data_IF_519700494690
#
_entry.id   IF_519700494690
#
_cell.length_a   1.000
_cell.length_b   1.000
_cell.length_c   1.000
_cell.angle_alpha   90.00
_cell.angle_beta   90.00
_cell.angle_gamma   90.00
#
_symmetry.space_group_name_H-M   'P 1'
#
loop_
_entity.id
_entity.type
_entity.pdbx_description
1 polymer ?
#
# COMPACT_ATOMS: atom_id res chain seq x y z
N UNK A 1 -33.63 3.76 -53.10
CA UNK A 1 -32.42 4.58 -53.18
C UNK A 1 -32.24 5.08 -51.85
N UNK A 2 -30.91 4.87 -51.65
CA UNK A 2 -30.22 4.85 -50.28
C UNK A 2 -29.69 5.85 -49.92
N UNK A 3 -29.86 6.50 -48.62
CA UNK A 3 -29.23 7.55 -48.03
C UNK A 3 -28.91 7.37 -46.80
N UNK A 4 -27.40 6.57 -46.54
CA UNK A 4 -26.92 6.38 -45.24
C UNK A 4 -26.01 7.66 -44.99
N UNK A 5 -26.61 8.18 -44.02
CA UNK A 5 -26.04 9.48 -43.13
C UNK A 5 -25.22 8.87 -42.31
N UNK A 6 -23.40 9.03 -42.47
CA UNK A 6 -22.39 8.63 -42.36
C UNK A 6 -22.33 9.59 -40.95
N UNK A 7 -22.62 8.97 -39.58
CA UNK A 7 -22.09 9.82 -37.90
C UNK A 7 -20.50 9.90 -38.35
N UNK A 8 -19.74 10.73 -39.42
CA UNK A 8 -18.42 10.58 -39.12
C UNK A 8 -17.97 11.34 -37.52
N UNK A 9 -17.73 10.42 -37.00
CA UNK A 9 -17.18 10.75 -35.51
C UNK A 9 -16.01 11.39 -35.90
N UNK A 10 -15.68 12.46 -35.72
CA UNK A 10 -13.99 13.46 -35.60
C UNK A 10 -13.41 12.57 -34.66
N UNK A 11 -12.01 12.35 -35.25
CA UNK A 11 -11.36 11.68 -34.62
C UNK A 11 -10.71 12.21 -33.26
N UNK A 12 -10.76 11.81 -32.29
CA UNK A 12 -10.55 12.26 -30.84
C UNK A 12 -9.26 12.69 -31.45
N UNK A 13 -8.67 14.42 -30.81
CA UNK A 13 -7.78 14.46 -30.63
C UNK A 13 -6.83 13.94 -29.94
N UNK A 14 -5.44 13.04 -30.40
CA UNK A 14 -5.05 11.72 -29.87
C UNK A 14 -3.82 12.79 -29.10
N UNK A 15 -3.79 13.76 -28.07
CA UNK A 15 -2.59 14.12 -27.53
C UNK A 15 -1.71 13.29 -27.49
N UNK A 16 -0.60 13.68 -27.79
CA UNK A 16 0.45 12.67 -28.07
C UNK A 16 1.06 12.42 -26.18
N UNK A 17 0.63 10.71 -26.31
CA UNK A 17 0.70 10.88 -24.80
C UNK A 17 2.46 10.87 -23.81
N UNK A 18 2.40 11.71 -23.36
CA UNK A 18 4.18 11.80 -23.04
C UNK A 18 4.82 10.88 -22.19
N UNK A 19 4.16 9.64 -22.30
CA UNK A 19 4.89 8.33 -21.43
C UNK A 19 4.63 7.62 -22.55
N UNK A 20 5.79 6.82 -23.02
CA UNK A 20 6.24 5.73 -24.19
C UNK A 20 5.03 4.48 -23.66
N UNK A 21 5.08 3.57 -24.49
CA UNK A 21 4.22 2.20 -24.63
C UNK A 21 5.31 1.73 -23.57
N UNK A 22 4.82 1.04 -22.64
CA UNK A 22 5.37 -0.49 -21.54
C UNK A 22 6.24 -1.04 -22.60
N UNK A 23 7.45 -1.62 -22.29
CA UNK A 23 8.40 -2.50 -22.59
C UNK A 23 7.90 -3.76 -21.41
N UNK A 24 8.54 -5.23 -22.16
CA UNK A 24 8.23 -6.00 -21.37
C UNK A 24 8.34 -6.25 -20.23
N UNK A 25 7.11 -7.18 -19.59
CA UNK A 25 7.04 -7.02 -17.87
C UNK A 25 7.44 -5.57 -17.34
N UNK A 26 6.78 -4.42 -18.11
CA UNK A 26 6.56 -2.86 -17.61
C UNK A 26 4.84 -2.52 -17.58
N UNK A 27 4.65 -2.03 -16.99
CA UNK A 27 3.32 -1.61 -16.61
C UNK A 27 2.74 -0.22 -16.87
N UNK A 28 2.41 0.37 -17.95
CA UNK A 28 2.12 1.60 -17.31
C UNK A 28 0.98 1.99 -16.32
N UNK A 29 0.94 3.23 -15.70
CA UNK A 29 -0.15 3.57 -14.35
C UNK A 29 -0.66 4.63 -14.33
N UNK A 30 -1.91 4.73 -14.01
CA UNK A 30 -2.43 6.20 -13.97
C UNK A 30 -2.66 6.61 -12.18
N UNK A 31 -1.90 7.27 -11.77
CA UNK A 31 -2.17 7.55 -10.23
C UNK A 31 -3.37 8.43 -9.80
N UNK A 32 -3.77 8.00 -9.03
CA UNK A 32 -5.26 8.70 -8.46
C UNK A 32 -5.11 9.01 -7.21
N UNK A 33 -4.77 8.62 -5.93
CA UNK A 33 -4.33 8.74 -4.85
C UNK A 33 -3.17 8.73 -4.20
N UNK A 34 -2.81 9.56 -3.19
CA UNK A 34 -1.41 8.80 -2.67
C UNK A 34 -1.19 9.05 -1.00
N UNK A 35 -0.62 8.83 0.11
CA UNK A 35 -0.21 8.81 1.00
C UNK A 35 0.22 7.39 1.93
N UNK A 36 0.67 8.41 2.88
CA UNK A 36 1.52 7.20 4.02
C UNK A 36 2.62 6.29 3.05
N UNK A 37 3.37 7.15 2.26
CA UNK A 37 4.34 6.18 1.48
C UNK A 37 3.69 5.36 -0.03
N UNK A 38 2.81 5.19 -0.30
CA UNK A 38 2.19 4.49 -1.06
C UNK A 38 1.13 5.69 -1.98
N UNK A 39 1.04 5.13 -3.44
CA UNK A 39 0.35 5.52 -4.24
C UNK A 39 -0.99 4.37 -4.58
N UNK A 40 -2.30 5.06 -5.28
CA UNK A 40 -3.26 3.84 -5.41
C UNK A 40 -3.21 4.68 -7.07
N UNK A 41 -4.09 3.52 -7.96
CA UNK A 41 -4.34 3.65 -9.19
C UNK A 41 -4.53 2.77 -9.68
N UNK A 42 -4.83 3.12 -11.50
CA UNK A 42 -4.86 1.84 -11.91
C UNK A 42 -3.86 1.56 -13.58
N UNK A 43 -4.15 0.22 -14.14
CA UNK A 43 -3.33 0.56 -15.00
C UNK A 43 -3.72 0.22 -16.12
N UNK A 44 -3.14 1.43 -16.44
CA UNK A 44 -3.42 2.15 -18.26
C UNK A 44 -3.44 0.98 -19.30
N UNK A 45 -1.92 0.69 -19.14
CA UNK A 45 -1.36 -0.43 -19.97
C UNK A 45 -0.39 -1.17 -20.23
N UNK A 46 -0.52 -2.85 -20.59
CA UNK A 46 0.91 -3.69 -20.37
C UNK A 46 1.57 -3.30 -21.15
N UNK A 47 2.28 -3.96 -20.83
CA UNK A 47 3.86 -4.31 -21.71
C UNK A 47 3.93 -5.92 -22.39
N UNK A 48 3.98 -6.28 -23.19
CA UNK A 48 4.38 -7.65 -23.38
C UNK A 48 4.94 -9.10 -21.76
N UNK A 49 4.46 -9.77 -21.70
CA UNK A 49 4.18 -10.59 -21.09
C UNK A 49 4.35 -10.50 -19.33
N UNK A 50 3.43 -9.32 -18.73
CA UNK A 50 3.05 -9.28 -17.79
C UNK A 50 1.97 -9.93 -17.00
N UNK A 51 2.19 -10.49 -15.81
CA UNK A 51 1.64 -11.64 -15.49
C UNK A 51 0.60 -11.55 -14.40
N UNK A 52 -0.66 -11.19 -14.26
CA UNK A 52 -1.68 -11.40 -13.61
C UNK A 52 -2.49 -9.89 -13.65
N UNK A 53 -1.99 -8.70 -14.51
CA UNK A 53 -2.68 -7.69 -14.50
C UNK A 53 -3.61 -7.67 -15.63
N UNK A 54 -4.42 -6.84 -15.99
CA UNK A 54 -5.14 -6.42 -16.91
C UNK A 54 -5.51 -4.82 -17.07
N UNK A 55 -5.87 -4.64 -18.00
CA UNK A 55 -6.35 -2.95 -17.74
C UNK A 55 -7.42 -2.20 -17.20
N UNK A 56 -7.07 -1.24 -16.61
CA UNK A 56 -7.88 -1.21 -15.18
C UNK A 56 -8.21 -1.76 -14.00
N UNK A 57 -7.27 -2.91 -13.84
CA UNK A 57 -7.21 -3.01 -12.07
C UNK A 57 -6.28 -2.41 -11.44
N UNK A 58 -6.69 -2.11 -10.28
CA UNK A 58 -6.73 -1.34 -9.18
C UNK A 58 -5.13 -1.79 -8.78
N UNK A 59 -4.23 -0.89 -8.85
CA UNK A 59 -2.97 -1.47 -8.13
C UNK A 59 -2.45 -0.02 -7.55
N UNK A 60 -1.53 -0.70 -6.43
CA UNK A 60 -0.77 -0.02 -5.81
C UNK A 60 1.10 -0.36 -5.90
N UNK A 61 1.12 0.50 -5.69
CA UNK A 61 3.01 0.84 -5.51
C UNK A 61 3.40 1.57 -4.46
N UNK A 62 4.52 1.77 -4.32
CA UNK A 62 5.53 3.04 -3.46
C UNK A 62 5.77 4.16 -4.34
N UNK A 63 5.35 5.68 -2.98
CA UNK A 63 5.77 6.55 -3.76
C UNK A 63 6.90 6.79 -3.31
N UNK A 64 7.46 7.14 -4.35
CA UNK A 64 9.01 7.51 -4.81
C UNK A 64 8.67 9.05 -5.52
N UNK A 65 7.64 9.37 -5.85
CA UNK A 65 7.97 10.54 -6.63
C UNK A 65 7.92 11.84 -6.33
N UNK A 66 8.58 13.24 -6.43
CA UNK A 66 7.73 14.69 -5.59
C UNK A 66 7.24 14.98 -6.08
N UNK A 67 6.40 14.97 -7.10
CA UNK A 67 5.10 15.35 -7.96
C UNK A 67 4.79 14.18 -8.99
N UNK A 68 3.31 13.60 -8.88
CA UNK A 68 2.02 12.66 -9.22
C UNK A 68 2.12 13.03 -10.53
N UNK A 69 2.87 12.15 -11.42
CA UNK A 69 2.44 12.26 -13.35
C UNK A 69 1.26 12.14 -13.46
N UNK A 70 0.74 12.15 -14.70
CA UNK A 70 -0.87 11.72 -15.30
C UNK A 70 -0.30 10.59 -15.62
N UNK A 71 0.95 10.31 -15.60
CA UNK A 71 1.34 8.53 -16.26
C UNK A 71 2.02 8.27 -15.94
N UNK A 72 2.73 7.22 -15.15
CA UNK A 72 4.03 6.43 -15.01
C UNK A 72 4.29 5.36 -15.59
N UNK A 73 5.33 4.73 -16.27
CA UNK A 73 6.15 3.41 -16.12
C UNK A 73 6.59 2.66 -14.82
N UNK A 74 6.05 1.50 -14.74
CA UNK A 74 6.80 0.98 -13.14
C UNK A 74 6.69 -0.74 -13.70
N UNK A 75 8.09 -1.64 -12.94
CA UNK A 75 8.03 -2.77 -13.59
C UNK A 75 7.00 -3.18 -12.67
N UNK A 76 6.23 -4.73 -13.30
CA UNK A 76 5.07 -5.93 -12.48
C UNK A 76 5.86 -5.59 -11.48
N UNK A 77 7.02 -5.93 -11.01
CA UNK A 77 7.21 -6.30 -10.03
C UNK A 77 6.94 -5.61 -8.78
N UNK A 78 7.49 -4.40 -9.05
CA UNK A 78 7.20 -3.24 -7.89
C UNK A 78 5.62 -2.70 -7.66
N UNK A 79 4.62 -3.62 -8.39
CA UNK A 79 3.25 -3.53 -8.62
C UNK A 79 2.47 -4.29 -7.54
N UNK A 80 1.06 -4.15 -6.59
CA UNK A 80 0.46 -4.61 -6.13
C UNK A 80 -1.11 -4.27 -6.84
N UNK A 81 -1.31 -5.95 -6.97
CA UNK A 81 -3.08 -5.56 -7.11
C UNK A 81 -3.68 -5.35 -5.70
N UNK A 82 -4.50 -4.49 -6.27
CA UNK A 82 -5.91 -4.27 -5.23
C UNK A 82 -7.04 -4.80 -4.62
N UNK A 83 -7.23 -5.76 -3.69
CA UNK A 83 -8.30 -6.47 -3.84
C UNK A 83 -9.62 -5.70 -3.88
N UNK A 84 -10.54 -6.04 -4.71
CA UNK A 84 -11.66 -5.12 -4.68
C UNK A 84 -12.55 -4.83 -3.57
N UNK A 85 -12.82 -5.69 -2.02
CA UNK A 85 -12.97 -5.02 -1.00
C UNK A 85 -12.59 -4.23 -0.30
N UNK A 86 -10.86 -3.72 -0.27
CA UNK A 86 -10.01 -2.78 0.16
C UNK A 86 -10.38 -1.45 -0.71
N UNK A 87 -10.95 -0.07 -0.59
CA UNK A 87 -10.86 0.83 -0.80
C UNK A 87 -9.58 1.64 -1.29
N UNK A 88 -9.38 2.63 -2.37
CA UNK A 88 -8.42 3.36 -2.30
C UNK A 88 -8.21 4.29 -1.19
N UNK A 89 -8.88 4.78 -0.43
CA UNK A 89 -8.45 5.68 0.99
C UNK A 89 -7.67 4.33 2.10
N UNK A 90 -8.40 3.45 2.25
CA UNK A 90 -7.51 2.31 3.15
C UNK A 90 -6.07 1.87 2.57
N UNK A 91 -6.30 1.96 1.30
CA UNK A 91 -4.66 1.79 0.79
C UNK A 91 -3.81 2.47 1.19
N UNK A 92 -4.08 3.75 1.05
CA UNK A 92 -2.73 5.03 1.24
C UNK A 92 -2.84 5.25 2.51
N UNK A 93 -4.19 4.90 3.30
CA UNK A 93 -3.92 5.34 4.68
C UNK A 93 -3.57 4.06 5.52
N UNK A 94 -3.39 2.82 5.07
CA UNK A 94 -3.15 1.77 6.19
C UNK A 94 -1.56 0.64 5.61
N UNK A 95 -1.75 0.76 4.21
CA UNK A 95 -0.65 -0.11 3.66
C UNK A 95 0.89 0.18 4.25
N UNK A 96 1.71 1.12 3.97
CA UNK A 96 2.65 1.55 4.18
C UNK A 96 2.87 1.47 5.93
N UNK A 97 2.13 1.86 6.91
CA UNK A 97 2.03 1.85 8.26
C UNK A 97 1.93 0.14 9.02
N UNK A 98 0.82 -0.01 8.12
CA UNK A 98 0.30 -1.79 8.44
C UNK A 98 1.79 -2.81 8.17
N UNK A 99 2.46 -2.36 6.87
CA UNK A 99 3.78 -3.29 6.58
C UNK A 99 4.78 -3.10 7.76
N UNK A 100 4.76 -2.12 8.13
CA UNK A 100 5.83 -1.24 9.45
C UNK A 100 5.56 -2.49 10.57
N UNK A 101 4.15 -2.33 10.97
CA UNK A 101 3.70 -3.23 11.92
C UNK A 101 3.70 -4.62 12.02
N UNK A 102 3.21 -5.14 10.96
CA UNK A 102 3.77 -6.55 10.35
C UNK A 102 4.98 -6.66 10.73
N UNK A 103 5.45 -5.88 9.92
CA UNK A 103 7.56 -6.09 9.99
C UNK A 103 8.05 -6.67 11.58
N UNK A 104 7.30 -5.55 12.71
CA UNK A 104 7.46 -5.93 13.37
C UNK A 104 6.98 -7.13 14.75
N UNK A 105 5.83 -7.66 14.30
CA UNK A 105 5.30 -8.74 14.86
C UNK A 105 6.14 -9.57 14.24
N UNK A 106 7.26 -9.76 13.12
CA UNK A 106 7.64 -11.07 12.66
C UNK A 106 9.38 -10.56 12.48
N UNK A 107 9.68 -9.89 13.64
CA UNK A 107 11.19 -9.12 14.10
C UNK A 107 11.89 -10.65 15.03
N UNK A 108 13.24 -10.04 15.51
CA UNK A 108 14.06 -10.87 16.28
C UNK A 108 13.19 -12.09 17.12
N UNK A 109 12.38 -11.09 17.79
CA UNK A 109 11.13 -12.69 18.66
C UNK A 109 9.98 -11.88 18.44
N UNK A 110 9.42 -13.36 16.98
CA UNK A 110 7.98 -13.40 17.12
C UNK A 110 6.89 -12.98 17.99
N UNK A 111 5.89 -12.48 17.83
CA UNK A 111 5.19 -12.19 18.81
C UNK A 111 4.05 -13.39 18.58
N UNK A 112 3.33 -13.64 19.86
CA UNK A 112 2.59 -14.99 19.82
C UNK A 112 1.32 -14.47 21.27
N UNK A 113 0.34 -15.77 20.79
CA UNK A 113 -0.27 -15.36 21.88
C UNK A 113 0.22 -15.48 23.63
N UNK A 114 -0.24 -14.30 24.11
CA UNK A 114 0.19 -14.59 25.37
C UNK A 114 1.31 -13.33 26.20
N UNK A 115 2.25 -13.23 25.05
CA UNK A 115 2.70 -12.23 25.29
C UNK A 115 2.71 -11.09 25.79
N UNK A 116 3.41 -10.70 26.50
CA UNK A 116 3.46 -9.16 27.12
C UNK A 116 4.25 -7.83 25.98
N UNK A 117 3.71 -6.84 25.55
CA UNK A 117 4.22 -6.16 24.17
C UNK A 117 4.09 -4.79 24.57
N UNK A 118 5.01 -3.90 24.48
CA UNK A 118 5.35 -2.93 24.31
C UNK A 118 5.84 -2.30 23.32
N UNK A 119 5.07 -1.59 22.50
CA UNK A 119 4.99 -1.08 21.71
C UNK A 119 5.73 0.61 21.30
N UNK A 120 7.06 0.75 21.14
CA UNK A 120 7.72 2.13 20.69
C UNK A 120 7.63 2.75 19.65
N UNK A 121 6.93 3.70 19.09
CA UNK A 121 7.20 4.07 17.54
C UNK A 121 6.94 5.77 17.37
N UNK A 122 8.18 6.13 16.65
CA UNK A 122 8.09 8.00 16.08
C UNK A 122 7.16 7.90 15.27
N UNK A 123 6.40 6.99 14.48
CA UNK A 123 5.11 7.07 13.85
C UNK A 123 3.97 6.55 15.06
N UNK A 124 2.75 7.48 15.24
CA UNK A 124 1.62 7.44 16.02
C UNK A 124 1.19 6.17 15.63
N UNK A 125 0.43 6.32 14.09
CA UNK A 125 0.06 5.70 13.26
C UNK A 125 0.57 3.93 13.15
N UNK A 126 1.77 3.95 13.21
CA UNK A 126 2.43 2.72 13.37
C UNK A 126 2.23 2.06 14.64
N UNK A 127 2.66 2.91 15.83
CA UNK A 127 2.37 2.41 16.83
C UNK A 127 0.86 1.87 17.60
N UNK A 128 -0.58 2.42 16.84
CA UNK A 128 -1.88 2.08 16.89
C UNK A 128 -1.78 0.66 16.15
N UNK A 129 -1.25 0.33 15.00
CA UNK A 129 -1.70 0.07 14.20
C UNK A 129 -0.95 -1.66 14.74
N UNK A 130 0.49 -1.33 15.27
CA UNK A 130 0.93 -2.25 15.97
C UNK A 130 0.62 -3.13 17.07
N UNK A 131 0.02 -2.37 17.72
CA UNK A 131 -0.64 -2.72 19.08
C UNK A 131 -2.11 -3.24 18.48
N UNK A 132 -2.50 -3.19 17.44
CA UNK A 132 -3.74 -3.66 17.22
C UNK A 132 -3.64 -4.92 17.00
N UNK A 133 -2.44 -5.23 15.78
CA UNK A 133 -2.02 -6.69 15.47
C UNK A 133 -1.76 -7.40 16.86
N UNK A 134 -0.64 -6.65 17.23
CA UNK A 134 -0.49 -7.74 18.63
C UNK A 134 -1.58 -8.53 19.39
N UNK A 135 -2.34 -7.55 20.13
CA UNK A 135 -3.87 -7.67 20.56
C UNK A 135 -4.70 -8.83 19.37
N UNK A 136 -4.64 -8.33 18.25
CA UNK A 136 -5.12 -9.67 16.72
C UNK A 136 -4.39 -11.11 17.01
N UNK A 137 -3.24 -10.94 17.45
CA UNK A 137 -2.20 -12.35 17.75
C UNK A 137 -2.56 -12.67 19.22
N UNK A 138 -3.00 -12.20 20.10
CA UNK A 138 -3.71 -12.69 21.85
C UNK A 138 -2.47 -12.10 22.69
N UNK A 139 -1.55 -10.75 22.08
CA UNK A 139 -0.53 -10.37 23.04
C UNK A 139 -1.49 -9.38 24.19
N UNK A 140 -1.08 -9.49 25.28
CA UNK A 140 -1.09 -8.05 26.23
C UNK A 140 -0.18 -7.04 25.81
N UNK A 141 -1.43 -5.78 25.78
CA UNK A 141 -0.26 -4.74 25.46
C UNK A 141 -0.01 -4.19 27.08
N UNK A 142 0.87 -3.83 27.63
CA UNK A 142 1.53 -3.52 28.79
C UNK A 142 2.53 -2.49 28.99
N UNK A 143 2.07 -1.12 29.99
CA UNK A 143 3.22 -0.06 30.07
C UNK A 143 4.35 -0.16 30.30
N UNK A 144 4.24 -0.72 31.49
CA UNK A 144 5.40 -0.95 32.82
C UNK A 144 5.53 -2.56 32.83
N UNK A 145 6.95 -2.89 33.57
CA UNK A 145 7.53 -4.10 33.60
C UNK A 145 8.00 -4.78 32.43
N UNK A 146 8.68 -6.22 32.61
CA UNK A 146 9.01 -7.26 31.08
C UNK A 146 8.14 -7.31 30.45
N UNK A 147 8.44 -7.38 29.15
CA UNK A 147 7.82 -7.09 28.05
C UNK A 147 8.97 -7.11 26.76
N UNK A 148 8.10 -7.94 25.57
CA UNK A 148 8.58 -8.08 24.47
C UNK A 148 8.70 -6.32 23.95
N UNK A 149 9.77 -5.38 23.44
CA UNK A 149 9.89 -4.36 23.18
C UNK A 149 9.72 -4.09 21.51
N UNK A 150 8.72 -3.85 21.16
CA UNK A 150 9.27 -3.75 18.98
C UNK A 150 9.18 -2.30 19.45
N UNK A 151 10.32 -1.80 18.83
CA UNK A 151 10.66 -0.72 18.67
C UNK A 151 10.94 -0.72 16.93
N UNK A 152 10.19 0.85 16.41
CA UNK A 152 10.32 1.85 15.27
C UNK A 152 10.85 3.03 15.45
N UNK A 153 12.10 3.24 14.90
CA UNK A 153 12.31 4.74 14.82
C UNK A 153 12.22 5.11 13.48
N UNK A 154 12.16 6.25 12.95
CA UNK A 154 12.03 6.96 11.70
C UNK A 154 13.61 6.41 10.87
N UNK A 155 14.52 5.89 11.06
CA UNK A 155 15.70 5.44 11.02
C UNK A 155 15.57 4.40 9.84
N UNK A 156 14.87 4.74 8.83
CA UNK A 156 14.59 3.48 8.12
C UNK A 156 13.10 3.53 7.88
N UNK A 157 12.57 4.22 6.78
CA UNK A 157 11.15 3.96 6.14
C UNK A 157 11.96 2.70 4.54
N UNK A 158 13.27 1.92 5.19
CA UNK A 158 13.09 0.77 4.31
C UNK A 158 12.59 -0.32 4.59
N UNK A 159 11.60 -0.47 4.31
CA UNK A 159 10.38 -1.86 3.88
C UNK A 159 11.91 -2.29 2.67
N UNK A 160 12.44 -4.02 2.91
CA UNK A 160 13.45 -4.47 2.16
C UNK A 160 12.47 -4.36 1.09
N UNK A 161 13.49 -3.70 -0.63
CA UNK A 161 13.67 -4.20 -1.72
C UNK A 161 13.30 -5.23 -2.25
N UNK A 162 13.31 -6.51 -1.04
CA UNK A 162 12.87 -7.54 -1.88
C UNK A 162 11.67 -8.11 -2.85
N UNK A 163 11.89 -8.19 -3.88
CA UNK A 163 11.08 -8.44 -5.02
C UNK A 163 10.51 -9.49 -4.27
N UNK A 164 9.14 -9.93 -4.54
CA UNK A 164 8.25 -10.71 -4.16
C UNK A 164 7.30 -10.87 -2.65
N UNK A 165 8.79 -10.64 -1.83
CA UNK A 165 8.45 -10.12 -0.15
C UNK A 165 7.44 -9.13 0.08
N UNK A 166 7.25 -7.65 -0.82
CA UNK A 166 6.55 -7.03 -0.34
C UNK A 166 4.89 -7.27 -1.13
N UNK A 167 4.89 -8.20 -2.15
CA UNK A 167 3.27 -8.53 -2.21
C UNK A 167 2.81 -9.18 -1.54
N UNK A 168 3.63 -10.53 -0.77
CA UNK A 168 3.17 -11.42 0.22
C UNK A 168 2.43 -10.95 1.71
N UNK A 169 3.56 -9.87 1.79
CA UNK A 169 3.39 -8.39 2.68
C UNK A 169 2.42 -7.79 2.83
N UNK A 170 1.79 -7.44 2.03
CA UNK A 170 0.42 -6.11 1.71
C UNK A 170 -0.76 -7.09 1.56
N UNK A 171 -0.59 -8.70 1.14
CA UNK A 171 -1.47 -9.69 1.15
C UNK A 171 -1.74 -9.83 2.84
N UNK A 172 -0.97 -9.74 3.56
CA UNK A 172 -1.32 -9.79 4.94
C UNK A 172 -1.97 -9.05 5.33
N UNK A 173 -1.37 -7.53 4.75
CA UNK A 173 -2.02 -6.35 5.53
C UNK A 173 -3.18 -6.01 5.55
N UNK A 174 -3.89 -6.90 3.76
CA UNK A 174 -5.15 -6.71 3.45
C UNK A 174 -6.48 -7.27 4.29
N UNK A 175 -5.30 -8.48 4.40
CA UNK A 175 -6.54 -9.72 5.26
C UNK A 175 -6.83 -9.14 6.65
N UNK A 176 -5.63 -8.02 7.08
CA UNK A 176 -5.47 -7.53 8.72
C UNK A 176 -7.09 -6.90 8.47
N UNK A 177 -6.91 -5.48 7.21
CA UNK A 177 -8.37 -4.83 6.93
C UNK A 177 -9.48 -5.67 7.19
N UNK A 178 -9.23 -6.62 6.01
CA UNK A 178 -10.79 -7.70 5.92
C UNK A 178 -11.34 -7.94 7.25
N UNK A 179 -10.33 -7.89 8.15
CA UNK A 179 -10.72 -9.07 9.47
C UNK A 179 -11.13 -7.49 10.41
N UNK A 180 -10.97 -6.64 9.84
CA UNK A 180 -11.69 -5.32 10.94
C UNK A 180 -10.31 -5.26 12.02
N UNK A 181 -9.54 -5.38 11.34
CA UNK A 181 -8.39 -5.44 12.69
C UNK A 181 -7.81 -3.84 12.94
N UNK A 182 -8.02 -2.78 11.92
CA UNK A 182 -8.15 -1.23 12.24
C UNK A 182 -9.13 -0.60 12.15
N UNK A 183 -10.24 -1.04 11.90
CA UNK A 183 -11.61 -0.30 12.22
C UNK A 183 -11.71 0.81 13.34
N UNK A 184 -11.18 0.74 14.04
CA UNK A 184 -11.39 1.76 15.39
C UNK A 184 -10.32 2.78 15.61
N UNK A 185 -9.21 2.74 13.92
CA UNK A 185 -7.99 3.62 13.60
C UNK A 185 -8.30 4.78 12.79
N UNK A 186 -8.25 5.91 12.96
CA UNK A 186 -8.73 7.12 12.33
C UNK A 186 -6.96 7.27 11.57
N UNK A 187 -7.00 7.20 10.47
CA UNK A 187 -5.81 7.44 9.71
C UNK A 187 -5.67 9.79 9.54
N UNK A 188 -6.93 9.83 9.85
CA UNK A 188 -6.54 10.99 9.58
C UNK A 188 -6.63 12.06 10.59
N UNK A 189 -6.88 11.07 11.65
CA UNK A 189 -6.94 12.11 13.04
C UNK A 189 -5.25 12.54 13.17
N UNK A 190 -5.34 13.85 13.35
CA UNK A 190 -4.19 14.78 13.79
C UNK A 190 -3.28 14.32 15.61
N UNK A 191 -2.26 13.33 14.83
CA UNK A 191 -1.54 12.94 16.33
C UNK A 191 -0.74 13.73 16.96
N UNK A 192 -0.91 13.90 18.16
CA UNK A 192 0.51 14.31 18.80
C UNK A 192 1.18 13.54 19.00
N UNK A 193 2.53 13.74 19.03
CA UNK A 193 3.81 13.18 19.19
C UNK A 193 4.12 13.47 20.55
N UNK A 194 3.84 12.28 21.86
CA UNK A 194 4.63 13.31 23.07
C UNK A 194 5.88 12.59 22.97
N UNK A 195 6.34 13.25 22.89
CA UNK A 195 8.00 12.87 23.18
C UNK A 195 8.11 12.65 24.76
N UNK A 196 8.56 11.20 24.87
CA UNK A 196 9.29 10.78 25.88
C UNK A 196 10.48 10.74 26.01
#
# INVERSE_FOLDING_TARGET
MITSDSLRQTPRDLRPLTVPRPAMGELRLRPTMRGNGFVVGSVDANGPDTVGFANRDRVAWRDTSIELPELILLSQDDVLGVPSWVTDQQVVDFLGPGLVARALMRSNHPVGRGDDVRVISTDPLVSEMATAWARHLGAHIVAEGPALVLEHSDRGRVLPQAHGRLAQAAVDVFQAIRAGMFADIDAAQPRTITAA
#
